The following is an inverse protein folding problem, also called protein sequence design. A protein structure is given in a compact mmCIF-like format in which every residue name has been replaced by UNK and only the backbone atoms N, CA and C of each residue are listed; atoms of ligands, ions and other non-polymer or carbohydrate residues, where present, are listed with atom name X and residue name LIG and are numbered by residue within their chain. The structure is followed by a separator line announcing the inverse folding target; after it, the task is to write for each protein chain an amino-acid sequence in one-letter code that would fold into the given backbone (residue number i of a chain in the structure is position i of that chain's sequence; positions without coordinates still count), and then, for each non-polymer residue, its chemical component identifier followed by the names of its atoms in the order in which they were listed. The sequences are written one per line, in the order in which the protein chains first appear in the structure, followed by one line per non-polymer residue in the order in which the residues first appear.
data_IF_453415920299
#
_entry.id   IF_453415920299
#
_cell.length_a   1.000
_cell.length_b   1.000
_cell.length_c   1.000
_cell.angle_alpha   90.00
_cell.angle_beta   90.00
_cell.angle_gamma   90.00
#
_symmetry.space_group_name_H-M   'P 1'
#
loop_
_entity.id
_entity.type
_entity.pdbx_description
1 polymer ?
#
# COMPACT_ATOMS: atom_id res chain seq x y z
N UNK A 1 -12.75 0.07 -5.27
CA UNK A 1 -11.73 -0.50 -6.02
C UNK A 1 -10.07 -0.20 -6.19
N UNK A 2 -9.18 -0.93 -6.01
CA UNK A 2 -8.33 -0.02 -5.40
C UNK A 2 -7.01 0.08 -7.02
N UNK A 3 -7.13 1.25 -7.95
CA UNK A 3 -6.83 1.61 -8.87
C UNK A 3 -5.44 1.18 -8.81
N UNK A 4 -4.99 1.92 -7.78
CA UNK A 4 -3.45 2.05 -7.41
C UNK A 4 -2.75 0.27 -7.21
N UNK A 5 -3.22 -0.47 -6.66
CA UNK A 5 -2.63 -2.11 -6.50
C UNK A 5 -2.08 -2.86 -7.50
N UNK A 6 -2.40 -2.02 -8.67
CA UNK A 6 -1.96 -3.33 -9.83
C UNK A 6 -0.33 -2.59 -10.09
N UNK A 7 0.01 -1.55 -9.50
CA UNK A 7 1.03 -1.00 -9.76
C UNK A 7 2.14 -1.20 -8.20
N UNK A 8 1.42 -2.24 -7.63
CA UNK A 8 1.93 -2.21 -6.07
C UNK A 8 2.04 -3.88 -6.23
N UNK A 9 1.82 -4.21 -7.10
CA UNK A 9 1.83 -6.11 -7.24
C UNK A 9 2.87 -6.65 -7.17
N UNK A 10 4.49 -6.08 -7.09
CA UNK A 10 5.68 -6.19 -7.03
C UNK A 10 6.20 -6.15 -5.57
N UNK A 11 5.77 -4.91 -4.79
CA UNK A 11 5.66 -4.28 -3.59
C UNK A 11 5.06 -5.76 -2.72
N UNK A 12 3.99 -5.91 -3.23
CA UNK A 12 3.43 -6.86 -2.20
C UNK A 12 4.17 -8.15 -2.14
N UNK A 13 4.75 -8.78 -2.99
CA UNK A 13 5.23 -9.56 -3.74
C UNK A 13 7.16 -9.79 -2.97
N UNK A 14 7.23 -8.35 -2.89
CA UNK A 14 8.58 -8.32 -2.22
C UNK A 14 8.36 -8.36 -0.67
N UNK A 15 7.31 -7.71 -0.12
CA UNK A 15 6.64 -7.66 1.33
C UNK A 15 5.95 -8.79 2.03
N UNK A 16 5.81 -10.06 0.72
CA UNK A 16 5.34 -11.43 1.53
C UNK A 16 4.07 -11.20 1.85
N UNK A 17 3.09 -10.27 1.11
CA UNK A 17 1.56 -10.24 1.10
C UNK A 17 0.86 -10.80 0.23
N UNK A 18 -0.18 -11.26 0.46
CA UNK A 18 -1.06 -12.25 -0.58
C UNK A 18 -1.99 -11.47 -0.39
N UNK A 19 -2.45 -10.66 -1.82
CA UNK A 19 -3.68 -10.02 -1.64
C UNK A 19 -4.33 -10.62 -2.70
N UNK A 20 -6.14 -10.96 -2.11
CA UNK A 20 -6.91 -11.71 -1.97
C UNK A 20 -8.19 -10.55 -1.87
N UNK A 21 -8.97 -11.27 -2.59
CA UNK A 21 -10.64 -10.50 -2.92
C UNK A 21 -11.00 -10.13 -1.29
N UNK A 22 -11.04 -10.89 -0.38
CA UNK A 22 -10.92 -10.65 1.10
C UNK A 22 -10.39 -9.62 2.21
N UNK A 23 -8.92 -9.95 1.85
CA UNK A 23 -8.21 -8.97 2.51
C UNK A 23 -7.78 -7.44 1.47
N UNK A 24 -8.10 -7.40 0.24
CA UNK A 24 -7.69 -5.95 -0.48
C UNK A 24 -7.95 -4.72 0.27
N UNK A 25 -9.48 -4.35 0.96
CA UNK A 25 -9.77 -3.52 1.34
C UNK A 25 -9.18 -3.34 2.73
N UNK A 26 -8.69 -4.10 3.37
CA UNK A 26 -8.45 -3.89 5.00
C UNK A 26 -6.57 -3.28 4.36
N UNK A 27 -5.73 -4.41 3.32
CA UNK A 27 -5.16 -3.60 3.38
C UNK A 27 -4.91 -2.17 2.47
N UNK A 28 -5.84 -1.65 1.54
CA UNK A 28 -6.32 -0.40 1.32
C UNK A 28 -6.43 0.54 2.16
N UNK A 29 -6.78 0.16 3.30
CA UNK A 29 -7.62 1.31 4.61
C UNK A 29 -5.88 1.15 5.17
N UNK A 30 -5.07 0.14 5.17
CA UNK A 30 -3.56 0.26 5.67
C UNK A 30 -3.12 1.57 4.95
N UNK A 31 -3.13 1.12 3.76
CA UNK A 31 -1.89 1.99 2.98
C UNK A 31 -2.22 3.73 3.41
N UNK A 32 -3.56 3.80 3.31
CA UNK A 32 -4.19 5.16 3.05
C UNK A 32 -3.59 5.86 5.00
N UNK A 33 -3.81 4.86 5.81
CA UNK A 33 -3.30 5.16 7.02
C UNK A 33 -1.82 5.34 7.48
N UNK A 34 -1.44 4.57 6.64
CA UNK A 34 0.12 4.76 6.48
C UNK A 34 0.53 5.85 5.69
N UNK A 35 0.06 6.40 4.23
CA UNK A 35 0.26 7.52 4.13
C UNK A 35 -0.30 9.19 4.81
N UNK A 36 -1.78 8.90 5.47
CA UNK A 36 -2.29 9.76 6.12
C UNK A 36 -2.94 10.42 5.05
N UNK A 37 -3.64 9.84 4.15
CA UNK A 37 -4.68 10.43 3.04
C UNK A 37 -5.94 10.00 3.24
N UNK A 38 -6.93 10.47 3.23
CA UNK A 38 -8.70 9.95 3.38
C UNK A 38 -8.91 9.00 2.51
N UNK A 39 -9.38 7.73 2.63
CA UNK A 39 -10.13 6.86 1.96
C UNK A 39 -10.97 7.33 1.06
N UNK A 40 -10.84 6.47 0.17
CA UNK A 40 -11.60 6.72 -1.42
C UNK A 40 -10.24 7.85 -2.19
N UNK A 41 -9.39 8.28 -1.59
CA UNK A 41 -8.51 9.44 -2.50
C UNK A 41 -7.41 8.75 -3.31
N UNK A 42 -7.60 7.65 -4.08
CA UNK A 42 -6.79 6.82 -4.66
C UNK A 42 -5.52 7.45 -5.35
N UNK A 43 -5.91 8.66 -6.34
CA UNK A 43 -5.00 9.83 -6.60
C UNK A 43 -3.89 10.02 -5.79
N UNK A 44 -4.29 10.34 -4.84
CA UNK A 44 -3.35 11.54 -4.19
C UNK A 44 -3.03 10.07 -3.09
N UNK A 45 -3.63 8.84 -2.96
CA UNK A 45 -2.79 7.64 -2.32
C UNK A 45 -1.55 7.30 -3.45
N UNK A 46 -1.97 7.08 -3.92
CA UNK A 46 -1.05 6.75 -5.06
C UNK A 46 0.55 7.39 -5.31
N UNK A 47 0.29 8.58 -5.73
CA UNK A 47 1.11 9.77 -5.61
C UNK A 47 2.19 9.75 -4.13
N UNK A 48 1.70 9.37 -3.45
CA UNK A 48 2.15 9.24 -2.04
C UNK A 48 3.02 7.98 -2.04
N UNK A 49 2.09 6.76 -2.41
CA UNK A 49 3.00 5.80 -1.97
C UNK A 49 4.03 5.80 -3.03
N UNK A 50 3.72 6.26 -3.88
CA UNK A 50 5.04 5.93 -5.06
C UNK A 50 6.35 7.15 -4.84
N UNK A 51 6.14 8.23 -4.18
CA UNK A 51 6.70 8.96 -3.24
C UNK A 51 7.89 8.35 -2.70
N UNK A 52 6.80 7.84 -1.32
CA UNK A 52 8.20 7.09 -0.34
C UNK A 52 8.34 5.76 -0.84
N UNK A 53 8.07 5.28 -1.92
CA UNK A 53 8.35 3.90 -2.58
C UNK A 53 10.34 3.93 -3.20
N UNK A 54 9.91 6.13 -3.66
CA UNK A 54 11.01 6.26 -4.89
C UNK A 54 12.29 6.97 -3.49
N UNK A 55 12.13 7.15 -2.12
CA UNK A 55 12.47 7.52 -1.15
C UNK A 55 13.48 6.19 -0.65
N UNK A 56 12.39 5.74 -0.14
CA UNK A 56 12.85 4.64 0.91
C UNK A 56 11.67 3.11 0.71
N UNK A 57 11.63 2.35 -0.02
CA UNK A 57 11.14 1.39 -0.51
C UNK A 57 11.16 0.13 0.61
N UNK A 58 12.13 -0.20 1.11
CA UNK A 58 12.77 -1.06 1.85
C UNK A 58 11.62 -0.37 3.33
N UNK A 59 11.83 0.53 4.21
CA UNK A 59 11.06 1.33 5.04
C UNK A 59 9.26 1.04 4.70
N UNK A 60 9.38 1.36 3.71
CA UNK A 60 7.57 1.48 3.55
C UNK A 60 6.82 -0.22 3.44
N UNK A 61 7.96 -0.81 2.79
CA UNK A 61 7.23 -2.31 2.83
C UNK A 61 7.55 -2.80 4.06
N UNK A 62 8.62 -2.57 4.86
CA UNK A 62 8.43 -2.97 6.18
C UNK A 62 7.40 -2.49 7.54
N UNK A 63 6.93 -1.02 7.41
CA UNK A 63 5.67 -0.33 7.49
C UNK A 63 4.60 -1.33 7.50
N UNK A 64 4.13 -1.20 6.24
CA UNK A 64 3.60 -2.24 5.47
C UNK A 64 3.17 -3.75 6.20
N UNK A 65 4.15 -4.20 6.11
CA UNK A 65 4.02 -5.78 6.94
C UNK A 65 4.05 -5.56 8.13
N UNK A 66 4.39 -4.81 8.96
CA UNK A 66 4.34 -4.55 10.37
C UNK A 66 2.55 -3.56 10.49
N UNK A 67 2.14 -3.19 10.01
CA UNK A 67 0.92 -2.94 9.98
C UNK A 67 0.16 -3.98 9.47
N UNK A 68 0.04 -5.59 8.75
CA UNK A 68 -0.46 -5.80 8.22
C UNK A 68 -0.20 -7.63 9.47
N UNK A 69 0.63 -7.32 10.00
CA UNK A 69 0.49 -8.70 10.68
C UNK A 69 -0.67 -9.10 11.63
#
# INVERSE_FOLDING_TARGET
MTCYFRHLEAVFEKAGINVTKDNKREIDKVIHSIVGIEYKNCSATWKEVKKRLGEDEKSFISTLREALK
#
